data_IF_426718528261
#
_entry.id   IF_426718528261
#
_cell.length_a   1.000
_cell.length_b   1.000
_cell.length_c   1.000
_cell.angle_alpha   90.00
_cell.angle_beta   90.00
_cell.angle_gamma   90.00
#
_symmetry.space_group_name_H-M   'P 1'
#
loop_
_entity.id
_entity.type
_entity.pdbx_description
1 polymer ?
#
# COMPACT_ATOMS: atom_id res chain seq x y z
N UNK A 1 34.92 -62.85 6.07
CA UNK A 1 35.58 -61.70 6.96
C UNK A 1 35.99 -60.66 5.62
N UNK A 2 34.98 -59.86 4.94
CA UNK A 2 35.26 -58.59 4.27
C UNK A 2 34.68 -57.14 4.47
N UNK A 3 34.42 -56.78 5.65
CA UNK A 3 34.00 -55.47 5.51
C UNK A 3 35.17 -53.86 5.27
N UNK A 4 34.78 -54.14 4.02
CA UNK A 4 35.73 -52.92 3.44
C UNK A 4 34.46 -51.80 3.92
N UNK A 5 34.92 -50.90 5.09
CA UNK A 5 34.35 -50.12 5.15
C UNK A 5 34.80 -48.62 4.28
N UNK A 6 34.86 -47.82 3.14
CA UNK A 6 35.23 -47.30 2.61
C UNK A 6 34.92 -46.23 3.34
N UNK A 7 35.69 -45.54 3.88
CA UNK A 7 36.46 -43.93 4.74
C UNK A 7 35.54 -43.39 3.64
N UNK A 8 34.49 -42.62 3.47
CA UNK A 8 34.01 -41.43 3.21
C UNK A 8 34.69 -40.56 4.06
N UNK A 9 35.74 -39.73 3.42
CA UNK A 9 36.47 -38.63 4.27
C UNK A 9 35.13 -37.88 4.57
N UNK A 10 34.78 -37.10 5.69
CA UNK A 10 34.46 -35.91 5.30
C UNK A 10 35.19 -34.71 5.57
N UNK A 11 34.92 -34.08 4.26
CA UNK A 11 35.48 -32.93 3.66
C UNK A 11 35.37 -31.48 5.00
N UNK A 12 36.42 -31.62 5.86
CA UNK A 12 36.63 -30.42 6.61
C UNK A 12 36.05 -29.09 5.86
N UNK A 13 34.93 -28.28 6.04
CA UNK A 13 34.53 -26.84 5.39
C UNK A 13 35.74 -25.98 6.06
N UNK A 14 36.41 -25.94 5.34
CA UNK A 14 37.26 -24.59 5.45
C UNK A 14 36.66 -23.21 6.58
N UNK A 15 37.08 -22.86 7.80
CA UNK A 15 36.33 -21.95 8.13
C UNK A 15 35.67 -20.55 7.58
N UNK A 16 36.56 -20.36 6.85
CA UNK A 16 36.52 -19.28 5.85
C UNK A 16 35.02 -19.47 4.63
N UNK A 17 34.85 -20.70 4.81
CA UNK A 17 33.54 -21.26 3.75
C UNK A 17 32.12 -21.41 4.56
N UNK A 18 32.75 -22.01 6.05
CA UNK A 18 31.80 -21.73 6.76
C UNK A 18 31.04 -20.61 7.37
N UNK A 19 31.86 -19.59 7.40
CA UNK A 19 31.57 -17.86 7.43
C UNK A 19 30.96 -17.35 6.65
N UNK A 20 31.22 -18.13 5.40
CA UNK A 20 30.37 -17.26 4.06
C UNK A 20 29.09 -18.05 4.16
N UNK A 21 29.23 -19.26 3.95
CA UNK A 21 27.80 -19.88 3.80
C UNK A 21 27.11 -19.16 4.49
N UNK A 22 27.56 -18.96 6.25
CA UNK A 22 26.75 -18.41 7.22
C UNK A 22 25.87 -17.24 7.12
N UNK A 23 26.72 -16.24 6.44
CA UNK A 23 26.72 -14.83 6.17
C UNK A 23 25.87 -14.62 4.58
N UNK A 24 26.02 -15.67 4.00
CA UNK A 24 25.13 -15.48 2.63
C UNK A 24 23.51 -16.14 3.10
N UNK A 25 23.27 -17.08 4.25
CA UNK A 25 22.04 -17.40 5.10
C UNK A 25 21.54 -16.15 5.50
N UNK A 26 22.42 -15.45 6.45
CA UNK A 26 21.69 -14.34 6.99
C UNK A 26 21.58 -13.20 6.25
N UNK A 27 21.75 -12.70 4.71
CA UNK A 27 21.42 -12.17 4.22
C UNK A 27 20.10 -12.55 3.08
N UNK A 28 19.82 -13.87 2.85
CA UNK A 28 18.51 -14.46 2.95
C UNK A 28 17.38 -14.04 3.46
N UNK A 29 17.83 -14.01 4.83
CA UNK A 29 16.79 -13.35 6.06
C UNK A 29 16.38 -12.44 6.41
N UNK A 30 17.08 -10.97 5.85
CA UNK A 30 17.33 -10.27 5.97
C UNK A 30 16.52 -8.70 5.36
N UNK A 31 17.52 -9.31 3.52
CA UNK A 31 16.26 -8.57 2.69
C UNK A 31 14.87 -8.97 2.44
N UNK A 32 14.07 -9.54 2.62
CA UNK A 32 12.85 -10.06 2.47
C UNK A 32 12.05 -8.75 3.43
N UNK A 33 12.66 -8.54 5.13
CA UNK A 33 12.19 -7.14 5.47
C UNK A 33 12.46 -6.32 5.31
N UNK A 34 13.95 -5.73 4.65
CA UNK A 34 13.89 -4.34 4.09
C UNK A 34 13.01 -4.24 3.02
N UNK A 35 12.63 -5.23 2.10
CA UNK A 35 11.90 -5.28 0.77
C UNK A 35 10.38 -5.06 1.26
N UNK A 36 9.82 -4.99 2.04
CA UNK A 36 8.39 -5.28 2.90
C UNK A 36 8.38 -4.08 3.69
N UNK A 37 9.56 -3.74 4.21
CA UNK A 37 9.27 -2.43 4.92
C UNK A 37 9.01 -1.05 3.95
N UNK A 38 9.61 -1.03 2.89
CA UNK A 38 9.71 -0.27 1.72
C UNK A 38 8.32 -0.03 1.23
N UNK A 39 7.52 -1.05 0.90
CA UNK A 39 6.05 -0.86 -0.45
C UNK A 39 5.34 -0.73 0.75
N UNK A 40 5.47 -0.88 2.30
CA UNK A 40 4.66 -0.87 3.41
C UNK A 40 4.22 0.32 3.18
N UNK A 41 5.46 1.41 3.67
CA UNK A 41 5.32 2.55 3.89
C UNK A 41 4.83 3.67 2.48
N UNK A 42 5.44 3.04 1.41
CA UNK A 42 4.81 3.95 -0.26
C UNK A 42 3.99 3.62 -0.17
N UNK A 43 2.96 2.37 0.63
CA UNK A 43 1.45 2.21 0.06
C UNK A 43 0.77 3.36 0.76
N UNK A 44 0.89 3.10 2.32
CA UNK A 44 0.37 4.01 3.54
C UNK A 44 0.69 5.32 3.44
N UNK A 45 1.76 5.68 2.79
CA UNK A 45 1.69 7.13 2.22
C UNK A 45 1.22 7.67 0.66
N UNK A 46 1.24 6.87 -0.14
CA UNK A 46 -0.34 6.77 -1.58
C UNK A 46 -1.49 7.19 -0.88
N UNK A 47 -1.50 6.54 -0.04
CA UNK A 47 -3.38 5.67 0.45
C UNK A 47 -3.14 7.16 1.50
N UNK A 48 -2.05 8.04 2.36
CA UNK A 48 -2.96 9.12 3.31
C UNK A 48 -2.65 10.39 2.15
N UNK A 49 -2.24 10.07 1.16
CA UNK A 49 -2.03 11.49 0.02
C UNK A 49 -3.66 11.43 -0.75
N UNK A 50 -3.86 10.63 -0.83
CA UNK A 50 -5.09 10.10 -1.51
C UNK A 50 -6.31 10.42 -0.77
N UNK A 51 -6.81 10.45 0.52
CA UNK A 51 -7.38 10.38 1.30
C UNK A 51 -7.16 11.70 2.16
N UNK A 52 -6.08 12.37 2.61
CA UNK A 52 -5.97 13.71 3.13
C UNK A 52 -6.02 14.77 2.18
N UNK A 53 -6.20 14.45 1.10
CA UNK A 53 -5.56 15.93 -0.04
C UNK A 53 -6.00 15.63 -1.54
N UNK A 54 -6.46 14.33 -1.92
CA UNK A 54 -7.09 14.26 -3.54
C UNK A 54 -8.23 14.40 -3.01
N UNK A 55 -9.24 13.57 -2.20
CA UNK A 55 -10.24 13.40 -1.68
C UNK A 55 -11.05 14.51 -1.25
N UNK A 56 -10.87 15.29 -0.84
CA UNK A 56 -11.13 16.53 -0.04
C UNK A 56 -11.41 17.72 -1.18
N UNK A 57 -9.76 17.46 -2.28
CA UNK A 57 -9.67 19.03 -3.00
C UNK A 57 -10.80 18.37 -4.25
N UNK A 58 -10.95 17.44 -4.64
CA UNK A 58 -12.13 17.35 -5.74
C UNK A 58 -13.52 17.40 -5.41
N UNK A 59 -14.19 16.95 -4.05
CA UNK A 59 -15.42 17.39 -3.35
C UNK A 59 -15.56 19.23 -3.27
N UNK A 60 -14.42 19.82 -2.97
CA UNK A 60 -14.30 21.56 -2.96
C UNK A 60 -14.51 21.97 -4.47
N UNK A 61 -14.01 21.32 -5.53
CA UNK A 61 -14.02 21.13 -7.08
C UNK A 61 -15.57 21.09 -7.09
N UNK A 62 -16.28 19.96 -6.72
CA UNK A 62 -17.37 19.73 -7.01
C UNK A 62 -18.85 20.85 -6.83
N UNK A 63 -18.42 21.28 -5.36
CA UNK A 63 -19.20 22.25 -4.98
C UNK A 63 -18.95 23.81 -5.26
N UNK A 64 -17.35 23.88 -5.79
CA UNK A 64 -17.82 25.28 -6.39
C UNK A 64 -18.34 25.15 -7.43
N UNK A 65 -17.79 24.11 -8.45
CA UNK A 65 -18.55 23.98 -9.93
C UNK A 65 -20.51 23.83 -9.65
N UNK A 66 -21.07 23.18 -8.76
CA UNK A 66 -22.33 23.48 -8.25
C UNK A 66 -22.97 25.14 -7.74
N UNK A 67 -22.17 25.80 -6.94
CA UNK A 67 -22.56 26.93 -6.50
C UNK A 67 -21.57 27.92 -7.59
N UNK A 68 -21.17 27.86 -9.05
CA UNK A 68 -21.26 28.76 -10.05
C UNK A 68 -22.40 28.45 -11.23
N UNK A 69 -22.75 27.20 -10.78
CA UNK A 69 -24.09 26.87 -11.88
C UNK A 69 -25.16 27.42 -11.26
N UNK A 70 -25.31 27.58 -9.63
CA UNK A 70 -26.55 28.86 -9.17
C UNK A 70 -26.48 29.95 -9.47
N UNK A 71 -24.97 30.64 -9.39
CA UNK A 71 -24.86 32.12 -9.46
C UNK A 71 -25.03 32.37 -10.72
N UNK A 72 -25.14 31.70 -11.81
CA UNK A 72 -25.14 32.09 -13.33
C UNK A 72 -26.60 31.98 -13.95
N UNK A 73 -27.49 31.64 -13.02
CA UNK A 73 -28.96 31.67 -13.05
C UNK A 73 -29.41 30.83 -14.17
N UNK A 74 -29.70 29.55 -14.22
CA UNK A 74 -29.48 28.63 -14.77
C UNK A 74 -30.66 27.87 -14.21
N UNK A 75 -32.13 27.53 -14.67
CA UNK A 75 -33.16 27.18 -14.28
C UNK A 75 -33.09 25.35 -13.87
N UNK A 76 -31.71 25.35 -14.86
CA UNK A 76 -31.16 23.59 -14.21
C UNK A 76 -30.48 23.76 -12.85
N UNK A 77 -29.89 24.67 -12.51
CA UNK A 77 -28.75 24.68 -11.23
C UNK A 77 -29.19 23.91 -9.67
N UNK A 78 -30.78 23.58 -9.83
CA UNK A 78 -31.12 22.51 -8.71
C UNK A 78 -30.57 21.19 -9.33
N UNK A 79 -30.31 20.92 -10.44
CA UNK A 79 -30.14 19.74 -11.31
C UNK A 79 -28.24 19.48 -10.70
N UNK A 80 -27.62 20.65 -10.75
CA UNK A 80 -26.13 20.61 -10.84
C UNK A 80 -26.15 20.61 -9.09
N UNK A 81 -26.82 21.02 -8.14
CA UNK A 81 -26.83 21.27 -6.89
C UNK A 81 -26.99 19.98 -6.59
N UNK A 82 -27.88 18.92 -7.39
CA UNK A 82 -28.40 17.49 -7.15
C UNK A 82 -26.50 16.67 -7.30
N UNK A 83 -26.05 16.95 -8.41
CA UNK A 83 -24.87 16.41 -8.89
C UNK A 83 -23.92 16.37 -7.99
N UNK A 84 -23.64 17.54 -7.12
CA UNK A 84 -22.69 17.76 -6.45
C UNK A 84 -22.88 17.29 -5.32
N UNK A 85 -23.87 17.54 -4.89
CA UNK A 85 -24.54 16.57 -3.44
C UNK A 85 -24.06 14.73 -3.62
N UNK A 86 -24.67 14.50 -4.47
CA UNK A 86 -24.22 13.02 -4.85
C UNK A 86 -22.80 12.55 -5.11
N UNK A 87 -22.04 13.53 -6.05
CA UNK A 87 -20.48 13.48 -6.28
C UNK A 87 -20.04 13.54 -4.63
N UNK A 88 -20.08 14.54 -3.86
CA UNK A 88 -19.58 14.62 -2.24
C UNK A 88 -20.19 13.19 -1.73
N UNK A 89 -21.12 13.07 -1.64
CA UNK A 89 -21.22 11.35 -0.57
C UNK A 89 -20.60 9.94 -1.39
N UNK A 90 -20.57 10.68 -2.65
CA UNK A 90 -19.80 9.26 -3.36
C UNK A 90 -18.25 9.34 -3.21
N UNK A 91 -17.85 10.43 -3.35
CA UNK A 91 -16.05 10.87 -2.54
C UNK A 91 -15.92 10.15 -1.63
N UNK A 92 -16.93 11.34 -0.59
CA UNK A 92 -16.21 10.79 1.02
C UNK A 92 -16.56 9.83 1.63
N UNK A 93 -17.35 9.17 0.93
CA UNK A 93 -18.12 7.80 1.56
C UNK A 93 -17.30 6.43 1.02
N UNK A 94 -16.60 6.65 -0.05
CA UNK A 94 -16.01 6.00 -0.65
C UNK A 94 -14.85 5.63 -0.12
N UNK A 95 -13.67 7.17 0.91
CA UNK A 95 -13.15 7.12 1.52
C UNK A 95 -13.45 6.27 3.03
N UNK A 96 -14.48 6.52 3.30
CA UNK A 96 -15.29 5.72 4.79
C UNK A 96 -14.99 4.55 4.74
N UNK A 97 -15.71 3.96 3.47
CA UNK A 97 -15.60 2.39 3.11
C UNK A 97 -13.96 1.91 3.44
N UNK A 98 -13.21 2.09 2.30
CA UNK A 98 -12.15 1.80 2.47
C UNK A 98 -11.30 1.61 3.74
N UNK A 99 -11.29 3.29 4.54
CA UNK A 99 -10.87 2.85 5.98
C UNK A 99 -11.71 1.75 7.01
N UNK A 100 -13.10 1.21 6.43
CA UNK A 100 -13.23 0.86 7.42
C UNK A 100 -13.55 -0.73 6.79
N UNK A 101 -12.83 -1.04 5.62
CA UNK A 101 -12.36 -2.38 5.25
C UNK A 101 -11.11 -2.40 5.50
N UNK A 102 -9.76 -1.35 5.22
CA UNK A 102 -8.54 -1.85 6.00
C UNK A 102 -8.70 -2.17 7.61
N UNK A 103 -9.36 -1.20 8.63
CA UNK A 103 -9.86 -2.24 10.12
C UNK A 103 -10.11 -2.83 10.03
N UNK A 104 -11.06 -3.44 9.58
CA UNK A 104 -11.46 -5.19 9.52
C UNK A 104 -10.39 -6.39 8.84
N UNK A 105 -9.04 -6.01 7.85
CA UNK A 105 -8.61 -6.81 7.36
C UNK A 105 -6.43 -6.40 7.87
N UNK A 106 -6.90 -5.85 9.10
CA UNK A 106 -5.41 -5.34 9.51
C UNK A 106 -5.41 -6.52 11.21
#
# INVERSE_FOLDING_TARGET
MLLNQSKKGGKNMNRNQFFFYAVLTALIFIVPEIGFASVESSLMGIQTKLTRVILPSLSICAIAWAAFSMMSGNDKSKTHLWYAIIATIVGFGAEAIVNFISQTVR
#
